data_IF_379299071559
#
_entry.id   IF_379299071559
#
_cell.length_a   1.000
_cell.length_b   1.000
_cell.length_c   1.000
_cell.angle_alpha   90.00
_cell.angle_beta   90.00
_cell.angle_gamma   90.00
#
_symmetry.space_group_name_H-M   'P 1'
#
loop_
_entity.id
_entity.type
_entity.pdbx_description
1 polymer ?
#
# COMPACT_ATOMS: atom_id res chain seq x y z
N UNK A 1 -5.40 -17.32 4.48
CA UNK A 1 -4.12 -16.61 3.73
C UNK A 1 -4.59 -15.37 3.59
N UNK A 2 -4.37 -14.03 4.75
CA UNK A 2 -4.30 -12.82 4.41
C UNK A 2 -3.59 -12.43 3.20
N UNK A 3 -3.69 -11.72 2.08
CA UNK A 3 -3.09 -11.37 0.84
C UNK A 3 -2.98 -9.85 1.85
N UNK A 4 -1.70 -9.66 2.36
CA UNK A 4 -1.11 -8.23 1.96
C UNK A 4 -1.38 -7.72 0.90
N UNK A 5 -1.18 -6.27 1.03
CA UNK A 5 -1.63 -5.78 -0.61
C UNK A 5 0.09 -5.31 -0.87
N UNK A 6 1.14 -5.83 -1.50
CA UNK A 6 1.82 -5.47 -2.13
C UNK A 6 1.82 -4.14 -3.05
N UNK A 7 2.62 -3.32 -2.81
CA UNK A 7 2.91 -1.95 -3.25
C UNK A 7 3.24 -2.25 -4.96
N UNK A 8 2.58 -1.46 -5.85
CA UNK A 8 3.01 -2.24 -7.27
C UNK A 8 4.05 -1.32 -7.80
N UNK A 9 4.97 0.26 -6.86
CA UNK A 9 5.30 0.93 -6.99
C UNK A 9 7.38 0.36 -7.00
N UNK A 10 7.06 0.10 -5.40
CA UNK A 10 8.41 -0.85 -4.89
C UNK A 10 8.69 -2.21 -4.36
N UNK A 11 7.53 -3.11 -4.69
CA UNK A 11 7.23 -3.98 -4.15
C UNK A 11 6.86 -4.16 -2.75
N UNK A 12 6.57 -3.45 -1.84
CA UNK A 12 6.62 -3.50 -0.19
C UNK A 12 5.46 -4.04 -0.29
N UNK A 13 5.66 -4.87 1.14
CA UNK A 13 4.70 -5.56 1.78
C UNK A 13 3.56 -4.49 2.49
N UNK A 14 4.14 -3.60 2.70
CA UNK A 14 3.99 -2.49 4.15
C UNK A 14 3.01 -1.39 3.27
N UNK A 15 2.06 -1.95 2.80
CA UNK A 15 0.40 -1.18 2.51
C UNK A 15 -0.46 -1.33 3.25
N UNK A 16 -0.81 -0.16 3.92
CA UNK A 16 -2.03 -0.17 4.88
C UNK A 16 -3.03 0.65 4.20
N UNK A 17 -4.67 0.50 4.35
CA UNK A 17 -5.54 1.20 4.17
C UNK A 17 -5.89 2.21 5.46
N UNK A 18 -4.95 3.36 4.24
CA UNK A 18 -5.43 4.63 5.54
C UNK A 18 -6.92 5.57 4.69
N UNK A 19 -8.18 6.09 5.73
CA UNK A 19 -8.70 6.47 5.57
C UNK A 19 -9.45 5.93 3.98
N UNK A 20 -9.75 4.80 3.65
CA UNK A 20 -10.48 3.86 2.70
C UNK A 20 -9.21 4.29 1.49
N UNK A 21 -7.96 4.76 1.44
CA UNK A 21 -6.58 4.42 0.64
C UNK A 21 -5.67 3.94 0.77
N UNK A 22 -5.13 2.84 -0.01
CA UNK A 22 -4.20 2.35 -0.25
C UNK A 22 -2.80 3.00 -0.12
N UNK A 23 -2.13 3.04 1.43
CA UNK A 23 -0.94 3.79 1.02
C UNK A 23 0.28 2.73 1.56
N UNK A 24 1.49 2.79 1.01
CA UNK A 24 2.48 2.54 0.80
C UNK A 24 3.42 2.89 1.97
N UNK A 25 4.00 2.41 3.20
CA UNK A 25 4.61 3.42 4.19
C UNK A 25 6.07 3.24 3.56
N UNK A 26 6.65 2.35 3.06
CA UNK A 26 7.83 2.14 2.57
C UNK A 26 8.33 3.19 1.75
N UNK A 27 7.48 3.43 0.87
CA UNK A 27 7.91 4.39 -0.87
C UNK A 27 6.81 5.43 -0.46
N UNK A 28 5.57 5.61 0.11
CA UNK A 28 4.82 6.60 0.15
C UNK A 28 3.80 6.66 -0.85
N UNK A 29 3.90 5.47 -1.59
CA UNK A 29 2.64 5.59 -3.03
C UNK A 29 1.65 5.51 -2.48
N UNK A 30 0.77 6.41 -2.21
CA UNK A 30 -0.71 6.37 -2.23
C UNK A 30 -1.93 5.84 -3.57
N UNK A 31 -2.43 4.95 -3.71
CA UNK A 31 -3.51 5.07 -4.80
C UNK A 31 -4.81 5.93 -4.37
N UNK A 32 -4.78 7.17 -3.57
CA UNK A 32 -5.96 7.92 -3.79
C UNK A 32 -5.87 8.53 -4.68
N UNK A 33 -6.60 8.61 -5.91
CA UNK A 33 -6.73 8.90 -7.16
C UNK A 33 -6.23 10.68 -7.26
#
# INVERSE_FOLDING_TARGET
VAKGNMCDKCGAMAVVRLDNCNTCLECGDSKCG
#
